data_IF_434137101522
#
_entry.id   IF_434137101522
#
_cell.length_a   1.000
_cell.length_b   1.000
_cell.length_c   1.000
_cell.angle_alpha   90.00
_cell.angle_beta   90.00
_cell.angle_gamma   90.00
#
_symmetry.space_group_name_H-M   'P 1'
#
loop_
_entity.id
_entity.type
_entity.pdbx_description
1 polymer ?
#
# COMPACT_ATOMS: atom_id res chain seq x y z
N UNK A 1 -38.63 -5.73 -11.61
CA UNK A 1 -38.26 -7.21 -10.81
C UNK A 1 -37.41 -7.73 -10.84
N UNK A 2 -37.36 -7.65 -12.50
CA UNK A 2 -35.99 -8.49 -13.27
C UNK A 2 -34.61 -7.93 -12.66
N UNK A 3 -34.38 -6.80 -12.52
CA UNK A 3 -32.87 -6.14 -12.09
C UNK A 3 -32.98 -6.29 -10.34
N UNK A 4 -33.32 -6.04 -10.55
CA UNK A 4 -33.68 -6.75 -8.64
C UNK A 4 -32.88 -8.11 -8.41
N UNK A 5 -33.86 -8.92 -9.12
CA UNK A 5 -33.18 -10.41 -9.01
C UNK A 5 -31.68 -10.66 -9.68
N UNK A 6 -31.92 -10.38 -10.87
CA UNK A 6 -30.30 -10.27 -11.19
C UNK A 6 -29.03 -9.78 -10.07
N UNK A 7 -29.35 -8.50 -9.49
CA UNK A 7 -28.09 -7.93 -8.70
C UNK A 7 -28.53 -8.87 -7.36
N UNK A 8 -29.67 -9.63 -6.92
CA UNK A 8 -29.44 -10.51 -5.97
C UNK A 8 -28.39 -11.57 -5.87
N UNK A 9 -28.72 -12.28 -7.39
CA UNK A 9 -27.74 -13.02 -7.69
C UNK A 9 -26.39 -12.70 -8.10
N UNK A 10 -26.05 -12.18 -9.11
CA UNK A 10 -24.91 -11.85 -9.05
C UNK A 10 -24.05 -11.29 -7.26
N UNK A 11 -24.51 -10.46 -6.71
CA UNK A 11 -24.39 -10.14 -5.47
C UNK A 11 -23.86 -11.39 -4.31
N UNK A 12 -24.87 -12.44 -4.91
CA UNK A 12 -24.54 -13.74 -3.81
C UNK A 12 -23.38 -14.31 -4.62
N UNK A 13 -23.02 -14.22 -6.22
CA UNK A 13 -21.66 -15.13 -6.78
C UNK A 13 -20.72 -14.21 -6.37
N UNK A 14 -20.65 -12.98 -6.30
CA UNK A 14 -19.78 -11.81 -6.02
C UNK A 14 -18.71 -12.30 -3.83
N UNK A 15 -20.54 -12.55 -3.19
CA UNK A 15 -19.77 -12.95 -1.90
C UNK A 15 -19.08 -14.38 -1.93
N UNK A 16 -19.68 -15.30 -2.74
CA UNK A 16 -18.84 -16.33 -2.42
C UNK A 16 -17.45 -16.65 -3.13
N UNK A 17 -17.27 -15.62 -4.08
CA UNK A 17 -15.99 -15.31 -4.67
C UNK A 17 -15.15 -14.19 -3.36
N UNK A 18 -15.93 -14.00 -2.77
CA UNK A 18 -14.89 -13.18 -1.81
C UNK A 18 -14.30 -14.35 -0.54
N UNK A 19 -15.65 -15.31 -0.43
CA UNK A 19 -15.60 -15.71 0.77
C UNK A 19 -13.91 -17.07 0.53
N UNK A 20 -14.26 -17.45 -0.84
CA UNK A 20 -13.49 -18.39 -1.59
C UNK A 20 -12.02 -17.69 -1.41
N UNK A 21 -12.01 -16.59 -1.83
CA UNK A 21 -10.59 -15.50 -1.92
C UNK A 21 -10.12 -15.44 -0.53
N UNK A 22 -10.97 -15.35 1.22
CA UNK A 22 -10.39 -15.14 2.27
C UNK A 22 -9.77 -16.91 2.46
N UNK A 23 -10.50 -17.63 1.98
CA UNK A 23 -9.95 -19.21 2.64
C UNK A 23 -8.52 -19.20 1.79
N UNK A 24 -8.68 -18.67 0.46
CA UNK A 24 -7.18 -18.43 0.42
C UNK A 24 -6.13 -17.99 0.60
N UNK A 25 -6.55 -16.83 0.65
CA UNK A 25 -5.51 -16.11 1.84
C UNK A 25 -5.29 -16.57 3.28
N UNK A 26 -6.00 -17.73 3.96
CA UNK A 26 -5.65 -18.10 5.36
C UNK A 26 -4.76 -19.33 5.18
N UNK A 27 -5.28 -20.14 4.26
CA UNK A 27 -4.96 -21.40 4.05
C UNK A 27 -3.65 -21.63 3.06
N UNK A 28 -3.56 -20.91 2.27
CA UNK A 28 -2.05 -20.69 0.86
C UNK A 28 -1.61 -19.74 1.28
N UNK A 29 0.17 -20.22 1.91
CA UNK A 29 0.94 -19.07 2.43
C UNK A 29 1.73 -18.32 1.29
N UNK A 30 2.04 -17.24 1.25
CA UNK A 30 2.69 -16.50 -0.09
C UNK A 30 1.76 -15.89 -0.90
N UNK A 31 0.67 -17.40 -1.61
CA UNK A 31 -0.74 -16.67 -2.80
C UNK A 31 -1.55 -16.02 -1.74
N UNK A 32 -1.47 -16.39 -0.44
CA UNK A 32 -3.10 -15.67 0.13
C UNK A 32 -2.49 -14.22 0.67
N UNK A 33 -0.92 -13.59 0.55
CA UNK A 33 -0.78 -12.56 1.01
C UNK A 33 -1.01 -11.63 -0.88
N UNK A 34 -0.62 -12.02 -1.71
CA UNK A 34 -1.27 -11.78 -3.04
C UNK A 34 -2.99 -11.61 -2.72
N UNK A 35 -3.47 -12.68 -2.76
CA UNK A 35 -4.84 -12.01 -2.72
C UNK A 35 -5.52 -11.83 -1.91
N UNK A 36 -5.12 -11.22 -0.21
CA UNK A 36 -5.51 -10.11 0.41
C UNK A 36 -5.33 -9.08 -0.07
N UNK A 37 -4.59 -8.63 -1.01
CA UNK A 37 -4.24 -7.02 -1.83
C UNK A 37 -5.64 -7.10 -2.90
N UNK A 38 -6.31 -7.98 -3.06
CA UNK A 38 -7.28 -7.61 -4.67
C UNK A 38 -8.20 -8.01 -3.62
N UNK A 39 -8.58 -8.54 -2.05
CA UNK A 39 -10.08 -8.83 -1.53
C UNK A 39 -11.14 -8.16 -2.19
N UNK A 40 -10.32 -7.02 -1.98
CA UNK A 40 -11.84 -5.69 -2.29
C UNK A 40 -12.30 -6.01 -3.08
N UNK A 41 -11.71 -6.56 -4.44
CA UNK A 41 -12.45 -6.51 -5.80
C UNK A 41 -13.94 -7.39 -5.99
N UNK A 42 -14.72 -8.42 -5.72
CA UNK A 42 -15.85 -8.83 -5.62
C UNK A 42 -16.84 -7.66 -5.06
N UNK A 43 -16.34 -6.27 -3.99
CA UNK A 43 -17.13 -5.79 -3.18
C UNK A 43 -17.39 -4.08 -4.32
N UNK A 44 -15.74 -4.06 -4.60
CA UNK A 44 -15.73 -3.10 -5.66
C UNK A 44 -17.21 -3.26 -7.04
N UNK A 45 -16.79 -4.61 -7.55
CA UNK A 45 -17.62 -5.25 -8.97
C UNK A 45 -18.93 -4.55 -8.50
N UNK A 46 -19.49 -5.10 -7.59
CA UNK A 46 -20.76 -5.38 -7.17
C UNK A 46 -21.34 -3.92 -6.74
N UNK A 47 -20.44 -2.66 -5.79
CA UNK A 47 -20.75 -1.63 -6.34
C UNK A 47 -21.06 -1.06 -7.37
N UNK A 48 -19.76 -1.11 -8.23
CA UNK A 48 -20.14 -0.22 -9.44
C UNK A 48 -20.82 -0.74 -10.33
N UNK A 49 -21.45 -2.05 -10.95
CA UNK A 49 -22.55 -2.32 -11.22
C UNK A 49 -23.81 -2.64 -10.69
N UNK A 50 -24.60 -2.51 -9.11
CA UNK A 50 -25.63 -2.56 -8.64
C UNK A 50 -25.74 -1.63 -7.54
N UNK A 51 -24.64 -0.67 -7.43
CA UNK A 51 -24.56 0.25 -6.59
C UNK A 51 -23.76 -0.33 -4.81
N UNK A 52 -24.30 0.99 -4.03
CA UNK A 52 -23.41 0.87 -2.48
C UNK A 52 -25.07 0.13 -1.56
N UNK A 53 -25.64 -0.23 -1.60
CA UNK A 53 -26.23 -0.78 -1.15
C UNK A 53 -26.37 -2.49 -1.33
N UNK A 54 -25.87 -3.21 -2.44
CA UNK A 54 -25.95 -4.18 -2.89
C UNK A 54 -24.29 -4.67 -2.69
N UNK A 55 -23.44 -3.78 -2.77
CA UNK A 55 -21.70 -3.97 -2.58
C UNK A 55 -21.57 -4.07 -0.59
N UNK A 56 -22.69 -3.23 0.35
CA UNK A 56 -22.70 -3.68 1.63
C UNK A 56 -23.31 -4.82 2.11
N UNK A 57 -24.30 -5.54 1.15
CA UNK A 57 -24.84 -6.89 1.43
C UNK A 57 -23.72 -7.99 1.07
N UNK A 58 -23.35 -7.33 0.35
CA UNK A 58 -22.40 -8.58 -0.57
C UNK A 58 -20.91 -8.96 0.48
N UNK A 59 -20.80 -7.51 1.05
CA UNK A 59 -19.73 -7.47 1.85
C UNK A 59 -20.17 -8.57 3.17
N UNK A 60 -21.38 -7.84 3.85
CA UNK A 60 -21.80 -8.49 5.28
C UNK A 60 -22.33 -9.92 4.48
N UNK A 61 -22.69 -10.81 4.03
CA UNK A 61 -23.02 -12.10 4.08
C UNK A 61 -21.45 -12.66 3.72
N UNK A 62 -20.53 -12.13 2.98
CA UNK A 62 -19.18 -12.74 3.07
C UNK A 62 -18.24 -12.47 4.75
N UNK A 63 -18.60 -11.65 5.43
CA UNK A 63 -18.41 -11.21 6.80
C UNK A 63 -18.30 -12.46 7.60
N UNK A 64 -19.88 -12.49 7.15
CA UNK A 64 -20.58 -13.66 8.25
C UNK A 64 -20.38 -14.95 8.11
N UNK A 65 -20.33 -15.25 6.90
CA UNK A 65 -19.85 -16.99 6.56
C UNK A 65 -18.73 -16.92 7.05
N UNK A 66 -16.85 -16.25 6.59
CA UNK A 66 -16.14 -16.26 6.66
C UNK A 66 -16.34 -16.28 8.09
N UNK A 67 -17.05 -15.41 8.76
CA UNK A 67 -16.68 -15.32 10.54
C UNK A 67 -17.11 -16.62 11.10
N UNK A 68 -18.03 -17.56 10.64
CA UNK A 68 -18.38 -19.09 10.25
C UNK A 68 -17.42 -20.21 9.83
N UNK A 69 -17.01 -19.55 9.40
CA UNK A 69 -15.54 -20.92 8.82
C UNK A 69 -14.42 -20.93 9.06
N UNK A 70 -14.36 -19.55 9.37
CA UNK A 70 -12.22 -19.50 9.56
C UNK A 70 -12.42 -18.70 11.16
N UNK A 71 -12.76 -17.46 11.51
CA UNK A 71 -13.03 -16.69 12.65
C UNK A 71 -13.48 -16.08 12.95
N UNK A 72 -14.43 -15.31 13.69
CA UNK A 72 -15.23 -14.17 13.67
C UNK A 72 -14.10 -12.79 13.77
N UNK A 73 -13.16 -13.04 14.85
CA UNK A 73 -11.62 -11.88 14.57
C UNK A 73 -11.48 -11.85 13.19
N UNK A 74 -11.26 -12.73 12.43
CA UNK A 74 -10.36 -12.60 10.84
C UNK A 74 -11.62 -11.80 10.06
N UNK A 75 -12.76 -12.39 10.26
CA UNK A 75 -13.59 -11.57 9.61
C UNK A 75 -13.85 -9.99 9.73
N UNK A 76 -13.60 -9.94 11.66
CA UNK A 76 -13.95 -8.72 11.33
C UNK A 76 -12.91 -7.22 11.25
N UNK A 77 -11.55 -8.29 10.84
CA UNK A 77 -10.38 -7.16 10.33
C UNK A 77 -10.57 -7.53 8.64
N UNK A 78 -10.78 -8.03 8.03
CA UNK A 78 -10.44 -8.69 6.71
C UNK A 78 -11.54 -7.46 6.47
N UNK A 79 -12.93 -7.74 6.61
CA UNK A 79 -14.33 -6.21 6.51
C UNK A 79 -13.84 -5.09 6.84
N UNK A 80 -13.12 -4.75 8.15
CA UNK A 80 -13.07 -3.49 8.60
C UNK A 80 -11.65 -2.48 7.65
N UNK A 81 -10.56 -3.43 7.35
CA UNK A 81 -9.57 -3.04 6.45
C UNK A 81 -10.18 -3.00 5.11
N UNK A 82 -10.29 -3.97 4.48
CA UNK A 82 -10.26 -4.14 2.75
C UNK A 82 -12.08 -3.61 2.07
N UNK A 83 -12.96 -4.00 3.19
CA UNK A 83 -14.18 -3.56 3.15
C UNK A 83 -14.88 -2.57 2.89
N UNK A 84 -14.17 -1.61 3.90
CA UNK A 84 -14.43 0.27 3.51
C UNK A 84 -13.98 0.63 2.06
N UNK A 85 -12.33 0.26 1.87
CA UNK A 85 -11.96 0.38 0.65
C UNK A 85 -12.32 0.13 -0.74
N UNK A 86 -13.42 -1.39 -0.80
CA UNK A 86 -14.38 -2.07 -1.77
C UNK A 86 -15.41 -1.20 -2.24
N UNK A 87 -15.83 -0.34 -1.08
CA UNK A 87 -17.28 0.04 -0.76
C UNK A 87 -17.14 1.53 -1.64
N UNK A 88 -15.91 2.21 -0.90
CA UNK A 88 -15.73 3.90 -1.88
C UNK A 88 -15.43 3.32 -2.73
N UNK A 89 -14.13 2.78 -3.64
CA UNK A 89 -13.87 2.36 -5.01
C UNK A 89 -15.07 1.87 -5.76
N UNK A 90 -16.43 0.62 -5.18
CA UNK A 90 -17.06 0.62 -6.35
C UNK A 90 -17.97 1.92 -6.41
N UNK A 91 -18.12 2.59 -5.43
CA UNK A 91 -18.87 3.83 -5.68
C UNK A 91 -18.32 4.98 -6.48
N UNK A 92 -17.12 5.03 -6.45
CA UNK A 92 -16.34 6.00 -6.97
C UNK A 92 -16.51 5.65 -8.65
N UNK A 93 -16.02 4.08 -8.82
CA UNK A 93 -16.34 3.59 -10.40
C UNK A 93 -18.08 3.86 -11.01
N UNK A 94 -18.72 3.08 -10.04
CA UNK A 94 -20.28 3.44 -10.58
C UNK A 94 -20.54 4.86 -10.61
N UNK A 95 -20.01 5.91 -10.20
CA UNK A 95 -20.20 7.45 -10.37
C UNK A 95 -19.43 7.70 -11.88
N UNK A 96 -18.55 6.93 -12.33
CA UNK A 96 -17.40 7.38 -13.21
C UNK A 96 -16.88 8.55 -13.02
N UNK A 97 -16.35 8.52 -12.23
CA UNK A 97 -15.39 9.84 -11.13
C UNK A 97 -14.15 9.52 -12.33
N UNK A 98 -13.40 11.02 -12.49
CA UNK A 98 -11.93 10.73 -12.61
C UNK A 98 -11.08 9.77 -11.95
N UNK A 99 -9.84 9.23 -12.98
CA UNK A 99 -9.21 8.08 -12.30
C UNK A 99 -8.34 8.66 -11.00
N UNK A 100 -7.81 9.78 -11.31
CA UNK A 100 -6.98 10.88 -9.84
C UNK A 100 -7.87 11.18 -8.64
N UNK A 101 -9.23 11.45 -9.00
CA UNK A 101 -10.19 10.79 -7.82
C UNK A 101 -10.53 10.12 -6.81
N UNK A 102 -10.97 8.85 -8.48
CA UNK A 102 -10.81 7.64 -7.39
C UNK A 102 -9.66 7.51 -6.73
N UNK A 103 -8.60 7.86 -7.08
CA UNK A 103 -7.15 7.21 -6.88
C UNK A 103 -7.49 8.07 -5.22
N UNK A 104 -7.62 9.45 -4.78
CA UNK A 104 -7.97 10.07 -4.03
C UNK A 104 -8.75 9.43 -2.70
N UNK A 105 -10.07 9.27 -3.27
CA UNK A 105 -10.60 9.29 -2.46
C UNK A 105 -10.39 7.51 -1.79
N UNK A 106 -9.93 6.47 -2.48
CA UNK A 106 -10.18 5.16 -2.34
C UNK A 106 -8.51 4.97 -1.59
N UNK A 107 -7.65 5.83 -1.71
CA UNK A 107 -6.24 6.12 -0.66
C UNK A 107 -6.59 6.45 0.65
N UNK A 108 -7.37 7.74 0.87
CA UNK A 108 -8.34 8.30 2.00
C UNK A 108 -8.83 7.06 3.31
N UNK A 109 -9.71 6.60 1.75
CA UNK A 109 -10.98 5.37 2.58
C UNK A 109 -9.45 4.26 3.22
N UNK A 110 -8.98 3.45 2.32
CA UNK A 110 -7.99 3.00 2.82
C UNK A 110 -7.23 3.09 3.95
N UNK A 111 -6.74 4.51 4.16
CA UNK A 111 -6.19 5.10 5.69
C UNK A 111 -7.17 4.98 6.47
N UNK A 112 -8.74 5.68 6.51
CA UNK A 112 -9.47 5.26 7.47
C UNK A 112 -9.72 4.48 8.01
N UNK A 113 -9.91 3.33 6.71
CA UNK A 113 -9.91 1.60 7.49
C UNK A 113 -9.07 1.62 7.76
N UNK A 114 -7.96 1.58 8.06
CA UNK A 114 -6.93 1.24 9.26
C UNK A 114 -6.57 1.69 9.81
N UNK A 115 -7.03 2.96 10.35
CA UNK A 115 -7.27 3.90 11.55
C UNK A 115 -8.60 3.02 12.13
N UNK A 116 -9.30 3.18 11.61
CA UNK A 116 -10.89 2.49 12.20
C UNK A 116 -10.26 1.07 12.94
N UNK A 117 -9.69 0.31 11.89
CA UNK A 117 -9.27 -1.38 12.05
C UNK A 117 -8.48 -1.29 13.32
N UNK A 118 -7.64 -0.24 13.70
CA UNK A 118 -6.32 -0.30 15.02
C UNK A 118 -7.56 0.38 16.49
N UNK A 119 -8.60 1.08 16.36
CA UNK A 119 -8.77 1.32 17.45
C UNK A 119 -10.27 0.54 17.14
N UNK A 120 -10.49 0.27 16.57
CA UNK A 120 -12.02 -1.15 16.93
C UNK A 120 -11.52 -1.97 17.35
N UNK A 121 -9.78 -2.80 17.27
CA UNK A 121 -9.04 -3.71 17.48
C UNK A 121 -9.18 -3.44 19.20
N UNK A 122 -8.56 -2.24 19.53
CA UNK A 122 -7.78 -1.61 20.96
C UNK A 122 -9.68 -1.92 21.48
N UNK A 123 -10.55 -0.89 21.20
CA UNK A 123 -11.45 -0.60 21.74
C UNK A 123 -12.46 -1.91 21.66
N UNK A 124 -12.96 -2.30 20.86
CA UNK A 124 -13.90 -3.54 20.79
C UNK A 124 -13.36 -4.99 21.24
N UNK A 125 -11.84 -5.47 21.14
CA UNK A 125 -11.49 -7.20 21.30
C UNK A 125 -10.47 -6.88 22.16
N UNK A 126 -9.88 -5.43 22.67
CA UNK A 126 -8.55 -5.47 23.84
C UNK A 126 -7.52 -6.14 23.37
N UNK A 127 -7.39 -6.08 21.75
CA UNK A 127 -6.35 -6.18 21.10
C UNK A 127 -5.37 -5.66 19.99
N UNK A 128 -4.20 -5.20 20.90
CA UNK A 128 -2.96 -4.25 20.41
C UNK A 128 -2.65 -5.34 18.80
N UNK A 129 -3.37 -4.35 17.59
CA UNK A 129 -3.04 -5.84 16.52
C UNK A 129 -1.26 -5.54 15.99
N UNK A 130 -1.07 -4.06 16.54
CA UNK A 130 0.74 -4.07 16.26
C UNK A 130 1.41 -4.82 17.07
N UNK A 131 1.42 -4.87 18.64
CA UNK A 131 2.16 -5.31 19.62
C UNK A 131 1.86 -6.64 19.30
N UNK A 132 0.98 -7.64 18.85
CA UNK A 132 0.58 -9.05 18.38
C UNK A 132 1.52 -9.16 17.36
N UNK A 133 1.52 -8.50 16.31
CA UNK A 133 2.40 -8.76 15.35
C UNK A 133 3.79 -8.63 16.21
N UNK A 134 3.93 -7.51 16.79
CA UNK A 134 5.98 -7.08 17.25
C UNK A 134 5.84 -8.30 18.20
N UNK A 135 5.19 -9.08 19.24
CA UNK A 135 5.52 -10.43 20.22
C UNK A 135 5.56 -11.72 19.17
N UNK A 136 5.11 -11.70 17.79
CA UNK A 136 4.74 -12.72 17.41
C UNK A 136 6.25 -12.91 17.17
N UNK A 137 6.94 -12.03 16.45
CA UNK A 137 8.76 -11.55 15.79
C UNK A 137 9.47 -11.90 16.95
N UNK A 138 9.30 -11.64 18.13
CA UNK A 138 10.09 -12.00 19.54
C UNK A 138 9.94 -13.17 19.74
N UNK A 139 8.87 -13.90 19.51
CA UNK A 139 8.74 -15.64 20.20
C UNK A 139 9.40 -16.14 18.87
N UNK A 140 9.58 -15.71 18.17
CA UNK A 140 9.86 -16.50 16.47
C UNK A 140 11.96 -16.08 16.73
N UNK A 141 12.26 -15.06 17.25
CA UNK A 141 13.70 -14.97 17.87
C UNK A 141 14.43 -15.74 18.73
N UNK A 142 13.16 -15.97 19.58
CA UNK A 142 13.58 -16.87 21.08
C UNK A 142 13.76 -18.32 20.38
N UNK A 143 12.63 -18.75 19.58
CA UNK A 143 12.66 -19.88 18.56
C UNK A 143 14.18 -19.94 17.98
N UNK A 144 14.75 -18.73 17.31
CA UNK A 144 15.60 -18.46 16.79
C UNK A 144 16.91 -19.10 17.49
N UNK A 145 17.65 -18.14 18.18
CA UNK A 145 18.03 -18.72 19.64
C UNK A 145 18.50 -19.80 20.09
N UNK A 146 17.24 -20.62 19.95
CA UNK A 146 17.30 -22.00 20.70
C UNK A 146 18.00 -22.81 19.54
N UNK A 147 17.26 -22.68 18.17
CA UNK A 147 17.31 -23.34 17.47
C UNK A 147 19.60 -23.07 17.06
N UNK A 148 19.78 -21.85 17.14
CA UNK A 148 21.44 -21.90 16.82
C UNK A 148 22.22 -22.41 18.16
N UNK A 149 21.99 -22.04 19.00
CA UNK A 149 22.28 -22.71 20.08
C UNK A 149 22.70 -24.60 19.94
N UNK A 150 21.20 -24.78 19.74
CA UNK A 150 21.57 -26.72 19.23
C UNK A 150 22.28 -26.86 18.38
N UNK A 151 22.63 -26.00 17.24
CA UNK A 151 23.36 -26.32 16.10
C UNK A 151 24.94 -25.43 16.03
N UNK A 152 25.30 -25.18 17.39
CA UNK A 152 26.86 -25.08 18.08
C UNK A 152 27.35 -23.85 17.59
N UNK A 153 26.17 -23.10 17.05
CA UNK A 153 26.66 -21.27 17.40
C UNK A 153 27.10 -20.86 18.41
N UNK A 154 28.22 -20.31 17.96
CA UNK A 154 28.88 -19.10 19.17
C UNK A 154 27.99 -18.13 19.77
N UNK A 155 28.17 -18.41 21.27
CA UNK A 155 26.98 -17.17 22.39
C UNK A 155 27.52 -16.00 21.87
N UNK A 156 28.60 -15.79 21.15
CA UNK A 156 28.76 -14.20 20.69
C UNK A 156 28.29 -13.64 19.29
N UNK A 157 28.43 -14.83 18.48
CA UNK A 157 27.67 -14.82 17.16
C UNK A 157 26.09 -14.79 17.33
N UNK A 158 25.27 -15.51 18.61
CA UNK A 158 23.91 -15.53 18.95
C UNK A 158 23.58 -14.55 19.17
N UNK A 159 24.60 -13.91 20.03
CA UNK A 159 24.00 -12.28 20.63
C UNK A 159 24.41 -11.37 19.33
N UNK A 160 24.81 -11.41 18.55
CA UNK A 160 25.74 -10.02 17.55
C UNK A 160 24.18 -10.17 16.30
N UNK A 161 23.95 -11.38 16.45
CA UNK A 161 22.20 -11.74 15.45
C UNK A 161 20.84 -11.29 15.84
N UNK A 162 21.19 -11.65 17.42
CA UNK A 162 19.66 -11.58 18.32
C UNK A 162 19.60 -9.71 17.84
N UNK A 163 20.91 -9.01 18.08
CA UNK A 163 21.22 -7.68 18.70
C UNK A 163 20.83 -6.85 17.18
N UNK A 164 21.38 -7.60 15.84
CA UNK A 164 20.65 -7.18 14.69
C UNK A 164 19.29 -6.99 14.24
N UNK A 165 18.62 -8.67 15.12
CA UNK A 165 16.97 -7.99 14.88
C UNK A 165 16.72 -7.60 15.68
N UNK A 166 16.64 -7.01 16.71
CA UNK A 166 16.56 -6.28 17.43
C UNK A 166 16.40 -4.92 17.37
N UNK A 167 17.49 -4.26 16.84
CA UNK A 167 17.16 -3.23 16.13
C UNK A 167 16.89 -3.14 15.05
N UNK A 168 16.80 -4.17 13.97
CA UNK A 168 15.40 -4.19 12.46
C UNK A 168 13.91 -4.21 13.47
N UNK A 169 13.84 -4.48 13.58
CA UNK A 169 12.69 -4.40 14.63
C UNK A 169 12.11 -3.40 15.27
N UNK A 170 12.61 -2.75 16.07
CA UNK A 170 12.98 -1.02 16.39
C UNK A 170 12.71 -0.04 14.96
N UNK A 171 13.69 -0.48 14.38
CA UNK A 171 13.26 0.16 12.86
C UNK A 171 12.10 0.00 12.28
N UNK A 172 11.77 -0.72 12.05
CA UNK A 172 10.19 -1.13 11.86
C UNK A 172 9.15 -0.93 12.51
N UNK A 173 9.13 -0.53 13.38
CA UNK A 173 7.79 -0.12 14.21
C UNK A 173 8.16 1.28 14.17
N UNK A 174 9.26 2.47 14.18
CA UNK A 174 9.30 3.66 13.62
C UNK A 174 9.20 3.72 12.53
N UNK A 175 9.21 2.86 11.34
CA UNK A 175 8.77 3.40 10.02
C UNK A 175 7.80 3.01 9.93
N UNK A 176 6.92 2.27 10.39
CA UNK A 176 5.48 1.61 9.74
C UNK A 176 4.19 2.75 10.17
N UNK A 177 4.41 3.62 10.52
CA UNK A 177 3.15 4.21 10.21
C UNK A 177 3.52 5.19 8.74
N UNK A 178 4.54 5.33 8.50
CA UNK A 178 5.20 5.65 6.76
C UNK A 178 4.36 4.75 6.22
N UNK A 179 4.75 3.35 6.59
CA UNK A 179 4.49 2.59 5.36
C UNK A 179 3.51 2.30 5.42
N UNK A 180 2.51 2.19 6.20
CA UNK A 180 0.77 2.26 6.20
C UNK A 180 0.62 3.39 5.49
N UNK A 181 0.61 4.25 5.73
CA UNK A 181 0.03 5.40 4.28
C UNK A 181 0.60 5.35 3.28
N UNK A 182 1.70 4.24 3.16
CA UNK A 182 2.54 4.54 1.70
C UNK A 182 1.78 3.29 1.07
N UNK A 183 0.81 2.21 2.01
CA UNK A 183 0.39 1.48 1.49
C UNK A 183 -1.09 1.30 0.92
N UNK A 184 -1.61 2.41 1.54
CA UNK A 184 -3.03 2.46 1.16
C UNK A 184 -3.51 3.56 -0.38
N UNK A 185 -2.70 4.11 -0.65
CA UNK A 185 -2.56 4.51 -2.38
C UNK A 185 -2.14 3.42 -3.53
N UNK A 186 -1.55 2.36 -2.87
CA UNK A 186 -1.01 1.48 -3.50
C UNK A 186 -2.03 0.52 -3.90
N UNK A 187 -2.99 0.27 -2.29
CA UNK A 187 -3.83 -0.98 -2.37
C UNK A 187 -5.01 -0.48 -3.31
N UNK A 188 -5.15 1.19 -3.24
CA UNK A 188 -6.47 1.56 -4.06
C UNK A 188 -5.72 1.66 -5.48
N UNK A 189 -4.92 2.17 -5.83
CA UNK A 189 -4.19 1.94 -7.22
C UNK A 189 -4.63 -0.14 -7.82
N UNK A 190 -4.13 -0.46 -6.97
CA UNK A 190 -4.02 -1.95 -7.53
C UNK A 190 -5.69 -2.43 -7.57
N UNK A 191 -6.20 -2.59 -6.61
CA UNK A 191 -8.02 -2.83 -6.53
C UNK A 191 -8.72 -2.08 -7.61
N UNK A 192 -8.34 -1.03 -8.04
CA UNK A 192 -9.07 -0.11 -9.25
C UNK A 192 -8.61 -0.34 -10.59
N UNK A 193 -7.21 -1.00 -10.63
CA UNK A 193 -6.74 -1.44 -12.00
C UNK A 193 -7.27 -2.54 -12.16
N UNK A 194 -7.45 -3.93 -11.69
CA UNK A 194 -7.91 -5.10 -11.32
C UNK A 194 -9.36 -4.72 -11.78
N UNK A 195 -10.23 -4.10 -10.91
CA UNK A 195 -11.41 -3.93 -11.34
C UNK A 195 -11.75 -3.10 -12.37
N UNK A 196 -11.16 -2.18 -13.03
CA UNK A 196 -11.46 -1.51 -14.34
C UNK A 196 -11.20 -2.52 -15.27
N UNK A 197 -9.98 -3.35 -15.51
CA UNK A 197 -9.91 -4.43 -16.17
C UNK A 197 -10.65 -5.77 -16.47
N UNK A 198 -11.62 -5.75 -15.15
CA UNK A 198 -12.38 -7.04 -15.26
C UNK A 198 -13.83 -5.97 -15.60
N UNK A 199 -14.23 -5.30 -15.20
CA UNK A 199 -15.43 -4.61 -15.54
C UNK A 199 -15.21 -4.02 -17.12
N UNK A 200 -14.19 -3.46 -17.52
CA UNK A 200 -14.13 -3.26 -19.18
C UNK A 200 -14.72 -4.53 -19.86
N UNK A 201 -14.31 -5.52 -19.44
CA UNK A 201 -14.40 -6.84 -20.42
C UNK A 201 -16.13 -7.20 -19.88
N UNK A 202 -16.46 -6.54 -19.02
CA UNK A 202 -17.82 -6.48 -18.65
C UNK A 202 -18.84 -5.60 -19.52
N UNK A 203 -18.43 -4.81 -20.46
CA UNK A 203 -18.66 -4.03 -21.05
C UNK A 203 -19.09 -2.24 -20.60
N UNK A 204 -18.30 -2.22 -19.27
CA UNK A 204 -17.96 -0.59 -18.67
C UNK A 204 -17.06 -0.08 -18.93
N UNK A 205 -16.93 1.44 -19.40
CA UNK A 205 -16.41 2.19 -19.89
C UNK A 205 -15.48 2.82 -18.76
N UNK A 206 -14.10 2.91 -18.45
CA UNK A 206 -13.32 4.34 -17.47
C UNK A 206 -12.68 4.92 -18.29
N UNK A 207 -12.42 6.39 -18.16
CA UNK A 207 -11.55 7.24 -18.54
C UNK A 207 -9.87 6.93 -18.26
N UNK A 208 -9.43 6.79 -18.80
CA UNK A 208 -8.08 6.01 -18.77
C UNK A 208 -6.83 7.38 -17.98
N UNK A 209 -5.81 6.57 -17.11
CA UNK A 209 -4.99 7.38 -16.51
C UNK A 209 -4.25 8.17 -17.23
N UNK A 210 -3.73 9.35 -17.19
CA UNK A 210 -2.87 9.93 -17.97
C UNK A 210 -1.39 9.60 -18.24
N UNK A 211 -0.83 9.40 -19.16
CA UNK A 211 0.28 8.39 -19.50
C UNK A 211 1.11 8.17 -18.59
N UNK A 212 1.66 7.58 -17.57
CA UNK A 212 2.46 7.41 -16.41
C UNK A 212 4.25 8.42 -16.56
N UNK A 213 4.58 8.68 -17.48
CA UNK A 213 5.54 9.08 -17.96
C UNK A 213 5.05 10.70 -18.33
N UNK A 214 3.90 11.33 -17.73
CA UNK A 214 3.31 12.51 -17.96
C UNK A 214 3.04 12.73 -16.24
N UNK A 215 3.18 11.99 -15.73
CA UNK A 215 3.09 12.23 -13.95
C UNK A 215 3.62 12.90 -13.58
N UNK A 216 3.63 14.41 -12.48
CA UNK A 216 4.63 14.90 -12.06
C UNK A 216 4.03 15.32 -10.51
N UNK A 217 5.16 14.94 -9.53
CA UNK A 217 4.96 15.23 -8.51
C UNK A 217 4.86 16.89 -7.92
N UNK A 218 4.51 17.68 -7.28
CA UNK A 218 4.85 18.90 -7.08
C UNK A 218 5.94 19.34 -6.20
N UNK A 219 6.68 20.22 -6.38
CA UNK A 219 7.78 20.19 -5.92
C UNK A 219 7.71 21.13 -4.84
N UNK A 220 7.24 21.51 -4.14
CA UNK A 220 6.84 21.74 -2.56
C UNK A 220 7.71 20.24 -2.03
N UNK A 221 7.41 18.97 -2.58
CA UNK A 221 7.97 17.85 -1.32
C UNK A 221 9.35 17.38 -1.31
N UNK A 222 9.94 18.73 -1.60
CA UNK A 222 11.38 18.94 -1.74
C UNK A 222 11.54 19.16 -0.29
N UNK A 223 10.94 20.31 0.10
CA UNK A 223 10.90 21.15 1.24
C UNK A 223 11.16 20.16 2.96
N UNK A 224 9.63 19.53 2.86
CA UNK A 224 9.70 18.66 4.10
C UNK A 224 10.68 17.20 3.91
N UNK A 225 11.11 17.17 2.75
CA UNK A 225 12.36 15.73 2.50
C UNK A 225 13.52 16.01 3.12
N UNK A 226 14.02 17.58 2.56
CA UNK A 226 14.96 17.82 2.91
C UNK A 226 15.27 18.40 4.27
N UNK A 227 14.22 19.27 5.02
CA UNK A 227 13.95 19.23 6.53
C UNK A 227 13.85 17.87 7.35
N UNK A 228 13.41 16.87 7.13
CA UNK A 228 13.32 15.45 7.19
C UNK A 228 14.89 14.91 7.49
N UNK A 229 15.70 14.93 6.18
CA UNK A 229 16.98 14.66 6.42
C UNK A 229 17.77 15.18 7.53
N UNK A 230 17.66 16.24 7.89
CA UNK A 230 18.31 17.29 8.94
C UNK A 230 17.69 16.64 10.34
N UNK A 231 16.37 16.82 9.99
CA UNK A 231 15.93 16.35 11.60
C UNK A 231 16.39 14.97 11.88
N UNK A 232 16.28 13.89 10.92
CA UNK A 232 16.47 12.53 11.26
C UNK A 232 17.79 12.19 11.63
N UNK A 233 18.58 13.34 11.15
CA UNK A 233 20.63 13.26 11.40
C UNK A 233 20.82 13.77 12.77
N UNK A 234 20.14 15.34 13.05
CA UNK A 234 20.22 15.19 14.13
C UNK A 234 19.80 14.90 15.57
N UNK A 235 18.65 13.91 15.35
CA UNK A 235 18.09 13.13 16.07
C UNK A 235 18.35 12.01 16.72
N UNK A 236 19.27 11.30 15.29
CA UNK A 236 19.67 10.17 15.00
C UNK A 236 20.67 10.04 16.30
N UNK A 237 21.76 11.51 16.32
CA UNK A 237 22.75 11.87 17.13
C UNK A 237 22.87 11.87 18.55
N UNK A 238 21.58 12.71 19.13
CA UNK A 238 20.44 12.61 20.28
C UNK A 238 19.83 12.23 20.85
N UNK A 239 18.90 12.25 20.52
CA UNK A 239 17.47 11.51 21.11
C UNK A 239 16.75 10.74 19.97
N UNK A 240 17.28 9.37 19.83
CA UNK A 240 16.52 8.12 18.69
C UNK A 240 14.76 7.63 19.82
N UNK A 241 14.48 8.03 20.91
CA UNK A 241 13.43 7.87 21.60
C UNK A 241 12.80 8.95 21.22
N UNK A 242 12.97 9.67 20.92
CA UNK A 242 12.01 11.09 20.86
C UNK A 242 10.97 10.87 19.50
N UNK A 243 9.73 10.82 19.98
CA UNK A 243 8.87 11.41 19.14
C UNK A 243 9.17 12.27 17.69
N UNK A 244 9.75 13.31 17.66
CA UNK A 244 10.45 13.72 16.75
C UNK A 244 11.34 13.18 15.76
N UNK A 245 11.87 12.13 16.20
CA UNK A 245 12.70 11.38 15.94
C UNK A 245 11.85 10.54 14.87
N UNK A 246 11.03 9.69 15.52
CA UNK A 246 9.88 8.63 14.65
C UNK A 246 8.81 9.93 13.50
N UNK A 247 8.47 11.04 13.79
CA UNK A 247 7.94 11.94 12.95
C UNK A 247 8.71 12.27 11.53
N UNK A 248 10.22 12.34 12.18
CA UNK A 248 11.26 12.75 10.78
C UNK A 248 11.49 11.47 9.80
N UNK A 249 11.75 10.35 10.95
CA UNK A 249 11.64 9.28 9.82
C UNK A 249 10.68 9.03 8.78
N UNK A 250 9.30 9.12 9.17
CA UNK A 250 8.07 8.96 8.52
C UNK A 250 8.17 9.39 7.82
N UNK A 251 8.04 11.27 7.63
CA UNK A 251 7.80 12.46 6.72
C UNK A 251 9.27 11.70 5.82
N UNK A 252 10.37 11.48 5.99
CA UNK A 252 11.47 11.45 5.18
C UNK A 252 10.84 9.75 4.48
N UNK A 253 10.06 9.19 4.88
CA UNK A 253 9.75 7.56 4.48
C UNK A 253 9.08 7.85 3.24
N UNK A 254 7.74 8.53 3.46
CA UNK A 254 6.64 9.12 2.66
C UNK A 254 7.68 10.18 1.67
N UNK A 255 7.97 11.06 1.97
CA UNK A 255 8.98 11.61 1.21
C UNK A 255 9.77 11.14 -0.23
N UNK A 256 10.61 9.96 0.56
CA UNK A 256 11.66 9.56 -0.29
C UNK A 256 10.54 8.05 -1.15
N UNK A 257 9.55 7.57 -0.90
CA UNK A 257 8.69 6.77 -1.45
C UNK A 257 7.83 7.87 -2.97
N UNK A 258 7.68 9.13 -2.73
CA UNK A 258 7.08 9.95 -3.44
C UNK A 258 8.30 9.94 -4.51
N UNK A 259 9.54 10.24 -4.46
CA UNK A 259 10.53 10.76 -5.34
C UNK A 259 11.04 9.53 -5.74
N UNK A 260 10.89 8.29 -5.46
CA UNK A 260 11.15 6.92 -6.24
C UNK A 260 10.07 6.74 -7.29
N UNK A 261 9.06 7.43 -6.92
CA UNK A 261 8.09 6.93 -7.89
C UNK A 261 8.31 8.38 -9.08
N UNK A 262 8.66 9.59 -8.91
CA UNK A 262 8.94 10.37 -9.70
C UNK A 262 10.93 9.65 -10.49
N UNK A 263 11.54 8.88 -9.59
CA UNK A 263 12.87 8.69 -10.68
C UNK A 263 12.07 7.49 -11.63
N UNK A 264 11.14 7.30 -11.05
CA UNK A 264 10.71 5.31 -11.90
C UNK A 264 9.86 6.30 -13.21
N UNK A 265 9.34 7.26 -12.75
CA UNK A 265 8.32 8.01 -13.98
C UNK A 265 9.37 8.94 -14.95
N UNK A 266 10.50 9.28 -14.58
CA UNK A 266 11.75 9.96 -15.49
C UNK A 266 12.29 8.69 -16.12
N UNK A 267 12.78 7.40 -15.33
CA UNK A 267 13.18 6.42 -16.23
C UNK A 267 12.29 5.89 -17.50
N UNK A 268 11.20 5.70 -17.39
CA UNK A 268 10.02 5.52 -18.04
C UNK A 268 10.24 6.14 -19.43
N UNK A 269 10.35 7.73 -19.06
CA UNK A 269 10.04 8.45 -20.20
C UNK A 269 11.66 8.97 -20.85
N UNK A 270 12.97 8.42 -20.25
CA UNK A 270 13.76 8.22 -21.00
C UNK A 270 14.21 6.89 -21.48
N UNK A 271 13.84 6.26 -21.49
CA UNK A 271 13.38 4.93 -22.16
C UNK A 271 12.46 5.05 -23.24
N UNK A 272 11.69 5.56 -23.20
CA UNK A 272 10.31 5.73 -24.16
C UNK A 272 11.04 6.98 -25.51
N UNK A 273 11.59 7.79 -24.79
CA UNK A 273 12.67 9.05 -25.92
C UNK A 273 13.57 8.53 -26.46
N UNK A 274 14.04 7.56 -25.65
CA UNK A 274 15.61 6.79 -26.57
C UNK A 274 14.86 5.54 -27.50
N UNK A 275 14.36 5.09 -27.26
CA UNK A 275 13.32 4.18 -28.46
C UNK A 275 13.76 2.98 -27.59
N UNK A 276 14.02 2.72 -26.52
CA UNK A 276 14.38 1.32 -25.98
C UNK A 276 13.53 0.75 -25.97
N UNK A 277 13.46 -0.62 -25.77
CA UNK A 277 12.29 -1.61 -25.16
C UNK A 277 12.01 -1.42 -23.75
N UNK A 278 11.03 -1.51 -23.57
CA UNK A 278 10.10 -1.02 -21.97
C UNK A 278 10.90 -2.06 -21.03
N UNK A 279 11.52 -3.15 -21.40
CA UNK A 279 11.97 -4.11 -20.07
C UNK A 279 12.91 -3.91 -19.61
N UNK A 280 13.81 -2.94 -20.39
CA UNK A 280 14.57 -1.65 -19.58
C UNK A 280 14.27 -0.88 -18.33
N UNK A 281 13.23 -0.43 -18.11
CA UNK A 281 12.61 0.07 -17.45
C UNK A 281 11.93 -0.63 -16.35
N UNK A 282 11.88 -1.79 -16.75
CA UNK A 282 10.82 -2.79 -15.68
C UNK A 282 12.77 -3.35 -14.96
N UNK A 283 13.62 -3.73 -15.40
CA UNK A 283 14.61 -4.04 -15.19
C UNK A 283 15.43 -3.35 -13.98
N UNK A 284 15.58 -1.84 -14.43
CA UNK A 284 15.52 -0.37 -12.99
C UNK A 284 13.99 -0.81 -11.87
N UNK A 285 13.42 -1.32 -12.03
CA UNK A 285 12.42 -1.31 -11.22
C UNK A 285 12.65 -2.52 -10.04
N UNK A 286 12.83 -3.69 -11.13
CA UNK A 286 13.62 -4.98 -10.23
C UNK A 286 14.82 -4.63 -9.22
N UNK A 287 15.84 -3.72 -9.88
CA UNK A 287 16.55 -3.52 -9.34
C UNK A 287 16.37 -2.82 -7.86
N UNK A 288 15.52 -2.06 -7.90
CA UNK A 288 14.96 -0.86 -6.57
C UNK A 288 14.75 -2.57 -5.18
N UNK A 289 14.27 -3.36 -5.65
CA UNK A 289 13.91 -4.29 -4.90
C UNK A 289 14.91 -5.43 -4.04
N UNK A 290 15.99 -4.96 -5.35
CA UNK A 290 16.74 -5.84 -4.84
C UNK A 290 18.25 -5.59 -4.19
N UNK A 291 18.27 -4.21 -4.64
CA UNK A 291 19.51 -3.47 -4.41
C UNK A 291 19.58 -2.15 -3.66
N UNK A 292 18.93 -2.32 -2.33
CA UNK A 292 19.00 -1.22 -1.38
C UNK A 292 19.78 0.32 -2.05
N UNK A 293 20.56 0.60 -2.21
CA UNK A 293 21.47 1.66 -2.93
C UNK A 293 20.58 1.73 -4.40
N UNK A 294 20.00 1.26 -4.90
CA UNK A 294 19.57 1.82 -6.18
C UNK A 294 18.42 2.56 -6.01
N UNK A 295 17.50 2.22 -4.58
CA UNK A 295 16.15 2.96 -4.21
C UNK A 295 16.60 4.01 -3.96
N UNK A 296 18.08 4.53 -3.31
CA UNK A 296 18.46 6.19 -2.61
C UNK A 296 19.22 6.67 -4.10
N UNK A 297 19.65 6.16 -4.73
CA UNK A 297 19.78 6.61 -6.12
C UNK A 297 18.63 7.26 -7.11
N UNK A 298 17.44 6.48 -7.12
CA UNK A 298 16.15 6.73 -7.73
C UNK A 298 15.13 8.14 -6.94
N UNK A 299 15.27 8.17 -5.66
CA UNK A 299 15.07 9.38 -4.56
C UNK A 299 15.57 10.48 -5.00
N UNK A 300 17.27 10.43 -5.30
CA UNK A 300 18.26 11.77 -6.23
C UNK A 300 17.36 11.71 -7.21
N UNK A 301 17.38 10.86 -8.57
CA UNK A 301 16.96 11.01 -9.53
C UNK A 301 15.69 11.73 -9.82
N UNK A 302 14.36 11.49 -8.77
CA UNK A 302 13.21 11.94 -8.89
C UNK A 302 13.15 13.46 -8.10
N UNK A 303 14.12 13.52 -7.20
CA UNK A 303 14.97 15.03 -6.68
C UNK A 303 15.04 15.72 -7.82
N UNK A 304 16.02 15.50 -8.46
CA UNK A 304 17.09 15.91 -9.60
C UNK A 304 15.82 16.23 -10.82
N UNK A 305 14.87 15.33 -11.09
CA UNK A 305 14.05 15.81 -12.33
C UNK A 305 12.79 16.51 -11.71
N UNK A 306 12.52 16.94 -10.70
CA UNK A 306 11.90 18.12 -9.85
C UNK A 306 12.17 19.27 -10.33
N UNK A 307 13.40 19.41 -9.56
CA UNK A 307 14.16 20.80 -10.07
C UNK A 307 14.53 20.94 -11.12
N UNK A 308 14.92 20.61 -12.40
CA UNK A 308 15.82 20.76 -13.65
C UNK A 308 14.69 20.85 -14.39
N UNK A 309 13.66 19.83 -13.87
CA UNK A 309 12.02 19.50 -15.06
C UNK A 309 12.69 19.08 -16.51
N UNK A 310 13.62 18.01 -16.41
CA UNK A 310 14.15 17.36 -17.71
C UNK A 310 13.25 16.81 -18.70
N UNK A 311 12.18 17.01 -18.68
CA UNK A 311 10.77 16.51 -19.30
C UNK A 311 10.10 17.67 -19.79
N UNK A 312 10.46 19.13 -19.39
CA UNK A 312 9.85 20.15 -20.05
C UNK A 312 8.09 20.27 -19.92
N UNK A 313 7.86 19.50 -18.88
CA UNK A 313 6.41 19.23 -18.80
C UNK A 313 5.70 20.29 -17.71
N UNK A 314 6.26 20.92 -17.20
CA UNK A 314 5.96 22.20 -15.85
C UNK A 314 5.42 23.33 -16.91
N UNK A 315 4.42 23.75 -16.40
CA UNK A 315 4.06 25.33 -17.07
C UNK A 315 5.26 26.45 -16.29
N UNK A 316 5.75 26.99 -17.14
CA UNK A 316 7.05 27.86 -16.37
C UNK A 316 7.15 28.33 -14.91
N UNK A 317 8.14 27.50 -14.56
CA UNK A 317 8.54 27.63 -13.24
C UNK A 317 8.58 28.88 -12.32
N UNK A 318 8.37 28.78 -11.38
CA UNK A 318 8.51 30.12 -10.56
C UNK A 318 10.20 30.92 -10.50
N UNK A 319 11.27 30.16 -11.21
CA UNK A 319 12.64 30.45 -11.18
C UNK A 319 12.72 31.06 -12.77
N UNK A 320 11.74 30.77 -13.45
CA UNK A 320 12.46 30.88 -14.65
C UNK A 320 11.24 32.60 -15.20
N UNK A 321 12.36 33.53 -14.74
CA UNK A 321 11.89 34.88 -15.32
C UNK A 321 12.14 34.65 -16.80
N UNK A 322 11.26 35.38 -17.71
CA UNK A 322 11.69 35.30 -19.12
C UNK A 322 13.22 36.03 -19.47
N UNK A 323 13.89 35.30 -19.98
CA UNK A 323 15.15 36.14 -21.11
C UNK A 323 14.52 36.23 -21.98
#
# INVERSE_FOLDING_TARGET
>A
MIRKTSAMVEAGILAAVAIVMALISMYVPVLGAFVNFVWPLPIVICGCRHGLKWSIMTLLVATVIIAMIISPINAFFLAAIFGLLGLILGECMRRHLPPMKMMLYGSVGAVIALVLNIVLSFWVLGIDPIEMMFSSFHQSLEQLTVYYREHGMSEADIKKTVDGYAEMLRMMRIIMPGAFLMCAPLMAFVNYMAAKKILTKLGESFEAFPPFTMLQVPGWILWPYAASLFAVTYYYQHDQASWMYTLSVNVQTVCSFVLVLQGIVLLYWFVETKHKPRWWANIGIALLFIVPIFTQIMVYVGAFDIVMDFRKIRPASIFRKQR
#
